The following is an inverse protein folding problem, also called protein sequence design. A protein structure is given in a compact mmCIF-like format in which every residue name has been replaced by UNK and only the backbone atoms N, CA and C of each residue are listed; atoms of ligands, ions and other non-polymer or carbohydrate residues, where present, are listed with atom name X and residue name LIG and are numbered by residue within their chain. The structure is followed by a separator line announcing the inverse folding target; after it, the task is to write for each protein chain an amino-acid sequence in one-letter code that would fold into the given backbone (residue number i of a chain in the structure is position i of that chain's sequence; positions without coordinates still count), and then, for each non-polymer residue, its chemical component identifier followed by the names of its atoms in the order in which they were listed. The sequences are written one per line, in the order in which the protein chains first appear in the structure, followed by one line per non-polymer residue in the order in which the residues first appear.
data_IF_280397120286
#
_entry.id   IF_280397120286
#
_cell.length_a   1.000
_cell.length_b   1.000
_cell.length_c   1.000
_cell.angle_alpha   90.00
_cell.angle_beta   90.00
_cell.angle_gamma   90.00
#
_symmetry.space_group_name_H-M   'P 1'
#
loop_
_entity.id
_entity.type
_entity.pdbx_description
1 polymer ?
#
# COMPACT_ATOMS: atom_id res chain seq x y z
N UNK A 1 -14.17 -5.80 -6.42
CA UNK A 1 -14.23 -5.06 -8.00
C UNK A 1 -14.27 -3.80 -8.11
N UNK A 2 -14.79 -2.67 -7.02
CA UNK A 2 -14.45 -1.26 -7.54
C UNK A 2 -12.95 -1.10 -7.45
N UNK A 3 -11.65 -1.43 -6.18
CA UNK A 3 -10.70 -1.82 -6.58
C UNK A 3 -10.20 -1.53 -8.07
N UNK A 4 -10.18 -3.18 -8.87
CA UNK A 4 -9.74 -2.88 -9.98
C UNK A 4 -10.29 -2.08 -11.14
N UNK A 5 -11.56 -1.45 -10.84
CA UNK A 5 -12.75 -0.37 -11.72
C UNK A 5 -11.71 0.64 -11.83
N UNK A 6 -11.16 1.07 -10.26
CA UNK A 6 -10.76 2.37 -9.66
C UNK A 6 -9.27 2.27 -10.67
N UNK A 7 -8.42 1.02 -10.10
CA UNK A 7 -7.17 1.37 -11.22
C UNK A 7 -7.16 1.35 -12.15
N UNK A 8 -8.03 0.40 -12.89
CA UNK A 8 -8.49 0.48 -14.47
C UNK A 8 -8.53 1.93 -15.33
N UNK A 9 -9.08 2.72 -14.45
CA UNK A 9 -9.20 4.29 -14.73
C UNK A 9 -8.44 5.01 -14.24
N UNK A 10 -7.63 4.85 -13.30
CA UNK A 10 -6.69 5.53 -13.47
C UNK A 10 -5.78 5.12 -14.46
N UNK A 11 -5.66 4.03 -14.53
CA UNK A 11 -4.42 3.74 -16.00
C UNK A 11 -4.88 4.53 -17.20
N UNK A 12 -6.39 4.47 -17.46
CA UNK A 12 -6.86 5.45 -18.67
C UNK A 12 -6.71 6.51 -18.40
N UNK A 13 -6.75 7.29 -17.29
CA UNK A 13 -6.60 8.66 -17.15
C UNK A 13 -4.47 9.08 -17.71
N UNK A 14 -3.93 8.10 -17.11
CA UNK A 14 -2.87 8.06 -17.17
C UNK A 14 -2.22 7.95 -19.01
N UNK A 15 -2.72 7.13 -19.37
CA UNK A 15 -2.31 7.32 -20.78
C UNK A 15 -3.36 8.28 -21.71
N UNK A 16 -4.37 8.66 -21.32
CA UNK A 16 -4.71 9.56 -21.66
C UNK A 16 -3.71 11.36 -21.42
N UNK A 17 -3.11 11.60 -20.27
CA UNK A 17 -2.60 12.36 -19.97
C UNK A 17 -1.46 12.45 -20.59
N UNK A 18 -0.63 11.27 -21.16
CA UNK A 18 0.62 11.00 -21.70
C UNK A 18 0.22 11.62 -22.98
N UNK A 19 -1.09 11.13 -23.65
CA UNK A 19 -0.85 11.71 -24.91
C UNK A 19 -0.96 12.97 -25.40
N UNK A 20 -1.65 13.63 -24.57
CA UNK A 20 -1.49 15.23 -24.37
C UNK A 20 -0.25 15.77 -24.13
N UNK A 21 0.16 15.37 -23.32
CA UNK A 21 1.97 15.91 -22.76
C UNK A 21 2.52 15.71 -23.80
N UNK A 22 2.67 14.56 -24.45
CA UNK A 22 3.23 13.83 -25.75
C UNK A 22 2.84 14.79 -27.08
N UNK A 23 1.57 15.09 -27.40
CA UNK A 23 1.46 16.12 -27.97
C UNK A 23 1.53 18.15 -27.80
N UNK A 24 1.62 18.39 -26.43
CA UNK A 24 2.36 19.17 -26.22
C UNK A 24 3.98 19.66 -26.32
N UNK A 25 4.56 18.47 -26.31
CA UNK A 25 5.83 18.54 -26.20
C UNK A 25 6.32 18.30 -27.67
N UNK A 26 5.52 17.69 -28.59
CA UNK A 26 5.36 17.77 -29.54
C UNK A 26 5.49 19.66 -30.81
N UNK A 27 4.47 20.44 -30.03
CA UNK A 27 4.23 21.45 -30.13
C UNK A 27 5.58 22.43 -29.83
N UNK A 28 5.97 22.35 -28.85
CA UNK A 28 6.86 22.87 -27.74
C UNK A 28 8.15 22.74 -28.66
N UNK A 29 8.61 21.43 -29.36
CA UNK A 29 9.53 20.88 -30.32
C UNK A 29 9.53 22.11 -31.85
N UNK A 30 8.82 22.51 -32.46
CA UNK A 30 7.83 22.57 -33.82
C UNK A 30 8.09 23.89 -33.60
N UNK A 31 7.87 24.90 -31.95
CA UNK A 31 7.65 26.05 -32.25
C UNK A 31 9.05 27.13 -31.48
N UNK A 32 9.62 26.05 -30.53
CA UNK A 32 10.63 26.82 -29.41
C UNK A 32 12.36 26.15 -29.86
N UNK A 33 12.10 25.04 -30.74
CA UNK A 33 13.38 24.14 -31.23
C UNK A 33 13.86 23.35 -29.80
N UNK A 34 14.44 22.28 -30.28
CA UNK A 34 14.93 21.12 -29.48
C UNK A 34 15.36 21.71 -27.97
N UNK A 35 16.35 22.47 -28.33
CA UNK A 35 17.25 23.22 -26.92
C UNK A 35 16.38 24.22 -25.79
N UNK A 36 15.67 24.65 -26.10
CA UNK A 36 14.05 25.27 -25.16
C UNK A 36 13.07 23.98 -24.69
N UNK A 37 13.04 23.15 -25.50
CA UNK A 37 12.33 21.63 -24.96
C UNK A 37 13.27 20.74 -24.06
N UNK A 38 14.49 20.66 -24.21
CA UNK A 38 15.23 20.51 -23.22
C UNK A 38 15.12 20.77 -21.93
N UNK A 39 15.89 22.25 -21.61
CA UNK A 39 15.66 23.23 -21.09
C UNK A 39 14.24 23.05 -20.19
N UNK A 40 12.95 23.01 -20.74
CA UNK A 40 11.69 22.52 -20.34
C UNK A 40 11.80 21.35 -19.72
N UNK A 41 12.02 20.14 -20.25
CA UNK A 41 11.46 18.63 -19.74
C UNK A 41 12.72 18.72 -17.75
N UNK A 42 13.73 19.23 -18.37
CA UNK A 42 14.79 19.69 -17.09
C UNK A 42 14.33 20.52 -16.20
N UNK A 43 13.47 21.62 -16.45
CA UNK A 43 12.72 22.33 -15.57
C UNK A 43 11.65 21.75 -14.81
N UNK A 44 10.89 20.80 -15.44
CA UNK A 44 9.13 19.81 -15.07
C UNK A 44 10.00 18.80 -14.04
N UNK A 45 11.01 18.59 -14.54
CA UNK A 45 11.45 17.05 -13.86
C UNK A 45 12.41 17.46 -12.49
N UNK A 46 12.84 18.85 -12.20
CA UNK A 46 13.49 19.67 -11.08
C UNK A 46 12.72 19.79 -9.73
N UNK A 47 11.25 19.46 -10.71
CA UNK A 47 10.33 19.68 -9.16
C UNK A 47 9.63 18.38 -8.54
N UNK A 48 10.39 17.47 -9.28
CA UNK A 48 9.81 16.18 -8.76
C UNK A 48 10.68 15.58 -7.29
N UNK A 49 10.00 16.16 -6.58
CA UNK A 49 10.27 15.83 -4.87
C UNK A 49 9.95 14.12 -4.53
N UNK A 50 10.94 13.30 -4.75
CA UNK A 50 11.31 12.12 -4.21
C UNK A 50 11.58 11.66 -3.22
N UNK A 51 11.15 11.69 -2.19
CA UNK A 51 11.52 11.10 -0.60
C UNK A 51 11.21 9.53 -0.77
N UNK A 52 12.60 8.57 -0.83
CA UNK A 52 12.98 7.67 -0.72
C UNK A 52 12.74 7.17 0.20
N UNK A 53 11.74 7.00 1.09
CA UNK A 53 11.67 6.32 2.56
C UNK A 53 11.87 4.80 2.45
N UNK A 54 13.88 4.89 2.45
CA UNK A 54 14.23 3.48 2.63
C UNK A 54 13.85 3.02 4.51
N UNK A 55 12.81 2.35 4.39
CA UNK A 55 12.11 1.52 5.47
C UNK A 55 13.38 -0.17 5.40
N UNK A 56 13.99 0.04 6.05
CA UNK A 56 15.08 -0.85 6.14
C UNK A 56 14.68 -1.31 7.49
N UNK A 57 13.57 -2.17 7.22
CA UNK A 57 13.06 -3.34 8.20
C UNK A 57 14.10 -4.41 8.06
N UNK A 58 14.75 -4.44 9.53
CA UNK A 58 15.85 -5.05 9.43
C UNK A 58 14.52 -6.81 9.67
N UNK A 59 15.52 -7.34 8.32
CA UNK A 59 14.46 -8.53 8.17
C UNK A 59 14.26 -9.69 9.60
N UNK A 60 13.32 -10.10 10.22
CA UNK A 60 13.19 -10.48 11.32
C UNK A 60 13.21 -12.17 11.11
N UNK A 61 14.03 -12.46 12.59
CA UNK A 61 14.59 -13.71 12.29
C UNK A 61 13.96 -14.67 13.23
N UNK A 62 13.36 -15.45 12.36
CA UNK A 62 12.27 -16.27 13.19
C UNK A 62 13.32 -17.63 14.13
N UNK A 63 12.55 -17.54 14.97
CA UNK A 63 12.96 -18.78 16.03
C UNK A 63 12.27 -19.54 16.18
N UNK A 64 13.03 -20.76 16.74
CA UNK A 64 12.69 -22.14 16.32
C UNK A 64 11.49 -22.44 17.30
N UNK A 65 10.56 -22.19 18.00
CA UNK A 65 9.65 -21.54 18.77
C UNK A 65 8.72 -20.88 17.97
N UNK A 66 9.07 -20.28 17.12
CA UNK A 66 7.76 -19.49 16.48
C UNK A 66 6.68 -20.46 15.30
N UNK A 67 5.56 -19.60 14.97
CA UNK A 67 5.24 -19.75 14.12
C UNK A 67 4.38 -18.37 13.60
N UNK A 68 4.24 -18.75 12.05
CA UNK A 68 3.50 -17.46 11.23
C UNK A 68 2.60 -17.52 11.13
N UNK A 69 1.09 -16.91 11.19
CA UNK A 69 -0.02 -17.13 10.47
C UNK A 69 -0.51 -16.23 10.04
N UNK A 70 -1.62 -16.08 8.90
CA UNK A 70 -1.61 -15.01 7.69
C UNK A 70 -3.61 -15.11 8.01
N UNK A 71 -4.13 -14.12 8.42
CA UNK A 71 -5.31 -13.73 8.48
C UNK A 71 -6.01 -12.46 7.56
N UNK A 72 -6.94 -13.00 6.26
CA UNK A 72 -7.63 -12.20 5.88
C UNK A 72 -8.56 -11.06 6.31
N UNK A 73 -7.93 -9.67 6.33
CA UNK A 73 -9.14 -8.83 6.80
C UNK A 73 -9.71 -8.30 5.88
N UNK A 74 -9.52 -7.72 4.48
CA UNK A 74 -10.34 -7.70 3.30
C UNK A 74 -9.40 -8.78 1.92
N UNK A 75 -10.55 -9.00 1.24
CA UNK A 75 -10.24 -9.51 0.21
C UNK A 75 -11.15 -9.12 -1.39
N UNK A 76 -10.62 -8.96 -1.93
CA UNK A 76 -10.85 -8.85 -3.66
C UNK A 76 -9.96 -9.03 -4.53
N UNK A 77 -10.74 -9.31 -5.87
CA UNK A 77 -9.84 -9.69 -7.19
C UNK A 77 -8.76 -9.16 -7.38
N UNK A 78 -8.62 -7.92 -6.76
CA UNK A 78 -7.46 -7.33 -7.38
C UNK A 78 -6.60 -7.06 -5.98
N UNK A 79 -6.90 -7.07 -4.85
CA UNK A 79 -6.51 -6.28 -3.62
C UNK A 79 -6.78 -7.15 -2.51
N UNK A 80 -5.50 -7.42 -1.57
CA UNK A 80 -5.80 -8.06 -0.47
C UNK A 80 -4.93 -7.50 0.49
N UNK A 81 -5.63 -7.73 1.85
CA UNK A 81 -5.31 -6.97 2.85
C UNK A 81 -5.54 -7.60 4.09
N UNK A 82 -4.03 -8.33 4.76
CA UNK A 82 -3.77 -9.66 5.27
C UNK A 82 -3.68 -8.69 6.88
N UNK A 83 -3.71 -9.33 7.96
CA UNK A 83 -2.69 -9.57 8.87
C UNK A 83 -2.16 -10.71 8.97
N UNK A 84 -0.63 -10.39 8.78
CA UNK A 84 0.80 -11.71 9.38
C UNK A 84 0.59 -11.50 11.10
N UNK A 85 0.69 -12.35 10.95
CA UNK A 85 1.13 -12.33 12.91
C UNK A 85 2.45 -13.72 13.00
N UNK A 86 3.34 -13.51 14.11
CA UNK A 86 4.04 -14.29 14.51
C UNK A 86 3.52 -14.45 16.00
N UNK A 87 4.09 -15.83 16.29
CA UNK A 87 3.71 -16.06 17.85
C UNK A 87 4.75 -17.19 18.24
N UNK A 88 4.70 -17.09 19.65
CA UNK A 88 5.40 -18.10 20.29
C UNK A 88 4.58 -19.44 20.39
N UNK A 89 4.94 -20.91 19.92
CA UNK A 89 4.47 -22.16 20.27
C UNK A 89 4.59 -22.49 21.52
N UNK A 90 4.65 -21.64 22.42
CA UNK A 90 4.89 -22.22 24.32
C UNK A 90 3.53 -21.51 24.72
N UNK A 91 2.36 -22.34 25.03
CA UNK A 91 0.93 -22.10 25.62
C UNK A 91 0.96 -21.89 26.97
N UNK A 92 1.89 -20.85 27.26
CA UNK A 92 1.74 -20.36 28.66
C UNK A 92 1.00 -18.76 28.48
N UNK A 93 -0.20 -18.85 28.33
CA UNK A 93 -1.16 -17.71 28.97
C UNK A 93 -1.21 -16.59 28.18
N UNK A 94 0.52 -15.58 27.54
CA UNK A 94 0.58 -14.33 27.17
C UNK A 94 1.88 -14.63 26.20
N UNK A 95 2.29 -15.24 25.27
CA UNK A 95 3.13 -15.43 24.48
C UNK A 95 3.63 -13.82 23.63
N UNK A 96 4.30 -13.71 23.39
CA UNK A 96 5.16 -12.40 22.24
C UNK A 96 4.25 -12.68 21.00
N UNK A 97 3.57 -11.57 20.93
CA UNK A 97 2.66 -11.34 19.15
C UNK A 97 3.43 -10.29 18.31
N UNK A 98 3.93 -10.76 17.41
CA UNK A 98 4.10 -9.18 16.58
C UNK A 98 3.34 -9.36 15.36
N UNK A 99 2.36 -8.66 14.77
CA UNK A 99 1.58 -8.52 13.89
C UNK A 99 1.90 -7.38 12.56
N UNK A 100 2.08 -7.34 11.46
CA UNK A 100 2.26 -6.34 10.45
C UNK A 100 0.95 -6.60 9.45
N UNK A 101 0.49 -5.55 8.79
CA UNK A 101 -0.43 -5.62 8.00
C UNK A 101 0.42 -5.66 6.55
N UNK A 102 0.02 -6.64 6.11
CA UNK A 102 0.12 -7.12 4.58
C UNK A 102 -0.79 -6.68 3.57
N UNK A 103 -0.48 -5.42 2.53
CA UNK A 103 -1.07 -5.04 1.42
C UNK A 103 -0.14 -5.84 0.06
N UNK A 104 -1.00 -6.63 -0.88
CA UNK A 104 -1.25 -7.35 -1.69
C UNK A 104 -1.43 -7.22 -2.87
N UNK A 105 -1.59 -6.99 -4.28
CA UNK A 105 -1.98 -7.00 -5.24
C UNK A 105 -2.05 -5.67 -6.09
N UNK A 106 -3.34 -4.99 -6.89
CA UNK A 106 -2.57 -3.92 -7.93
C UNK A 106 -2.88 -3.00 -6.82
N UNK A 107 -2.46 -1.72 -6.73
CA UNK A 107 -2.29 -0.40 -5.54
C UNK A 107 -2.32 0.63 -6.76
N UNK A 108 -2.50 0.68 -7.73
CA UNK A 108 -2.98 1.76 -8.79
C UNK A 108 -4.23 2.27 -8.60
N UNK A 109 -4.33 3.70 -8.20
CA UNK A 109 -5.12 4.57 -8.11
C UNK A 109 -6.02 4.36 -6.19
N UNK A 110 -5.32 3.78 -5.36
CA UNK A 110 -5.49 3.39 -4.57
C UNK A 110 -4.70 2.32 -3.30
N UNK A 111 -4.72 2.82 -2.30
CA UNK A 111 -4.11 2.02 -0.99
C UNK A 111 -4.42 2.23 -0.08
N UNK A 112 -3.56 1.52 1.13
CA UNK A 112 -4.01 1.54 2.42
C UNK A 112 -2.51 2.17 3.76
N UNK A 113 -3.47 2.98 4.37
CA UNK A 113 -2.64 3.77 5.39
C UNK A 113 -2.44 3.53 6.29
N UNK A 114 -1.76 2.40 6.94
CA UNK A 114 -1.84 1.51 8.30
C UNK A 114 -2.32 2.71 9.59
N UNK A 115 -2.98 2.91 10.46
CA UNK A 115 -3.74 3.45 11.31
C UNK A 115 -2.52 2.33 12.52
N UNK A 116 -3.78 2.04 13.44
CA UNK A 116 -2.90 1.34 14.63
C UNK A 116 -3.41 0.08 14.96
N UNK A 117 -2.58 -1.14 14.95
CA UNK A 117 -2.39 -2.00 14.65
C UNK A 117 -2.69 -2.57 16.55
N UNK A 118 -3.50 -3.33 17.15
CA UNK A 118 -3.36 -3.99 18.51
C UNK A 118 -3.59 -5.22 18.45
N UNK A 119 -2.55 -6.03 18.53
CA UNK A 119 -3.04 -7.20 18.80
C UNK A 119 -2.61 -8.24 20.13
N UNK A 120 -3.82 -9.29 20.71
CA UNK A 120 -3.15 -9.82 22.03
C UNK A 120 -4.08 -11.20 21.64
N UNK A 121 -2.77 -12.25 22.72
CA UNK A 121 -2.83 -13.30 22.44
C UNK A 121 -3.51 -13.95 23.86
N UNK A 122 -5.05 -14.58 24.32
CA UNK A 122 -4.69 -15.08 25.43
C UNK A 122 -5.52 -16.32 25.09
N UNK A 123 -4.80 -17.71 25.37
CA UNK A 123 -5.51 -19.07 25.47
C UNK A 123 -5.48 -19.69 24.22
N UNK A 124 -4.63 -19.33 23.21
CA UNK A 124 -4.49 -19.47 22.03
C UNK A 124 -5.29 -19.22 20.96
N UNK A 125 -5.72 -17.98 21.47
CA UNK A 125 -6.65 -16.75 21.01
C UNK A 125 -6.67 -15.66 20.57
N UNK A 126 -5.89 -15.05 18.91
CA UNK A 126 -5.43 -14.02 19.04
C UNK A 126 -6.85 -12.96 18.93
N UNK A 127 -6.52 -11.80 19.82
CA UNK A 127 -7.80 -10.69 19.23
C UNK A 127 -6.87 -9.86 18.34
N UNK A 128 -7.28 -9.18 17.39
CA UNK A 128 -7.17 -7.95 16.69
C UNK A 128 -7.94 -7.11 16.71
N UNK A 129 -7.56 -5.62 16.75
CA UNK A 129 -7.96 -4.57 16.41
C UNK A 129 -7.07 -3.83 15.26
N UNK A 130 -7.62 -3.65 13.91
CA UNK A 130 -6.64 -2.73 12.66
C UNK A 130 -7.26 -1.82 12.32
N UNK A 131 -6.85 -0.60 12.88
CA UNK A 131 -7.30 0.41 11.98
C UNK A 131 -6.60 0.89 10.77
N UNK A 132 -7.06 1.70 10.15
CA UNK A 132 -6.56 2.71 9.45
C UNK A 132 -6.95 3.15 8.15
N UNK A 133 -6.65 3.65 6.69
CA UNK A 133 -7.17 4.41 5.99
C UNK A 133 -7.29 3.98 4.61
N UNK A 134 -8.33 3.46 4.22
CA UNK A 134 -7.97 3.26 2.18
C UNK A 134 -8.18 4.25 1.89
N UNK A 135 -6.97 4.65 1.16
CA UNK A 135 -6.76 5.72 0.22
C UNK A 135 -7.06 5.43 -1.07
N UNK A 136 -8.07 6.66 -1.37
CA UNK A 136 -8.69 6.35 -2.99
C UNK A 136 -7.69 7.88 -3.73
N UNK A 137 -6.87 7.53 -4.79
CA UNK A 137 -5.93 8.43 -5.31
C UNK A 137 -6.50 8.90 -7.01
N UNK A 138 -5.87 9.90 -7.52
CA UNK A 138 -6.26 9.67 -8.80
C UNK A 138 -4.84 10.35 -9.30
N UNK A 139 -4.51 9.52 -10.30
CA UNK A 139 -2.97 10.24 -10.39
C UNK A 139 -1.74 10.33 -9.50
N UNK A 140 -1.90 9.42 -8.59
CA UNK A 140 -0.94 9.66 -7.54
C UNK A 140 -1.75 10.14 -6.07
N UNK A 141 -2.10 11.40 -6.40
CA UNK A 141 -3.05 12.25 -5.81
C UNK A 141 -4.04 11.76 -4.53
N UNK A 142 -3.93 11.67 -3.45
CA UNK A 142 -4.96 11.10 -2.72
C UNK A 142 -6.35 12.41 -2.29
N UNK A 143 -7.57 11.70 -3.15
CA UNK A 143 -8.75 11.94 -3.22
C UNK A 143 -9.87 12.38 -1.98
N UNK A 144 -9.48 10.89 -1.44
CA UNK A 144 -10.40 10.41 -0.34
C UNK A 144 -9.76 9.48 0.86
N UNK A 145 -10.08 9.46 1.64
CA UNK A 145 -9.47 8.47 2.64
C UNK A 145 -11.13 8.19 3.62
N UNK A 146 -11.01 6.66 3.22
CA UNK A 146 -12.34 5.99 3.58
C UNK A 146 -11.60 5.29 4.97
N UNK A 147 -11.58 5.68 6.48
CA UNK A 147 -11.80 4.77 7.76
C UNK A 147 -11.98 3.59 8.09
N UNK A 148 -11.64 2.24 7.85
CA UNK A 148 -11.54 1.07 8.03
C UNK A 148 -10.92 0.09 9.70
N UNK A 149 -12.18 -0.40 9.84
CA UNK A 149 -11.64 -1.00 11.03
C UNK A 149 -12.25 -2.72 11.05
N UNK A 150 -10.99 -3.16 11.22
CA UNK A 150 -11.13 -4.43 11.48
C UNK A 150 -11.24 -4.91 12.73
N UNK A 151 -11.99 -5.70 13.51
CA UNK A 151 -11.52 -6.53 14.40
C UNK A 151 -11.90 -8.05 14.84
N UNK A 152 -11.49 -8.35 15.27
CA UNK A 152 -12.03 -10.08 15.17
C UNK A 152 -10.52 -11.05 15.78
N UNK A 153 -10.92 -12.13 15.71
CA UNK A 153 -10.32 -13.61 16.36
C UNK A 153 -10.02 -14.38 15.86
N UNK A 154 -8.65 -14.96 15.80
CA UNK A 154 -7.61 -16.02 15.16
C UNK A 154 -7.61 -17.17 16.10
N UNK A 155 -7.78 -18.53 15.69
CA UNK A 155 -7.64 -19.61 16.62
C UNK A 155 -6.29 -19.84 16.12
N UNK A 156 -5.38 -20.11 16.83
CA UNK A 156 -4.16 -20.50 16.59
C UNK A 156 -3.81 -21.83 16.95
N UNK A 157 -3.33 -22.69 15.66
CA UNK A 157 -2.97 -24.25 16.07
C UNK A 157 -1.85 -24.54 16.62
#
# INVERSE_FOLDING_TARGET
MIYLLWSLFNIGMLVWFLLIAFGALKLFLKEMGMVSTIIFVIGIFSFIKGSVVSNQDKGYQMKQNEAVGMKNLESAISYHLDLSYIYTKDSTYNGKLSSKILVTGLISGHGWNPGLTYTEMKNGIINYNVTGDHQWKLLGLVLYNQEQEFKGTVKVK
#
